data_IF_547816044437
#
_entry.id   IF_547816044437
#
_cell.length_a   1.000
_cell.length_b   1.000
_cell.length_c   1.000
_cell.angle_alpha   90.00
_cell.angle_beta   90.00
_cell.angle_gamma   90.00
#
_symmetry.space_group_name_H-M   'P 1'
#
loop_
_entity.id
_entity.type
_entity.pdbx_description
1 polymer ?
#
# COMPACT_ATOMS: atom_id res chain seq x y z
N UNK A 1 -9.58 -13.85 -7.12
CA UNK A 1 -9.13 -13.47 -5.99
C UNK A 1 -7.81 -14.28 -6.19
N UNK A 2 -7.76 -15.80 -6.35
CA UNK A 2 -6.26 -16.17 -6.50
C UNK A 2 -5.58 -15.43 -7.74
N UNK A 3 -6.58 -14.93 -8.94
CA UNK A 3 -5.74 -14.56 -9.49
C UNK A 3 -5.16 -12.73 -9.65
N UNK A 4 -5.52 -11.85 -8.83
CA UNK A 4 -5.53 -11.14 -7.99
C UNK A 4 -4.40 -10.70 -7.43
N UNK A 5 -3.78 -12.15 -6.40
CA UNK A 5 -2.78 -12.43 -5.69
C UNK A 5 -1.92 -12.60 -6.55
N UNK A 6 -1.57 -13.57 -7.54
CA UNK A 6 -0.65 -13.83 -8.28
C UNK A 6 -0.71 -12.62 -9.20
N UNK A 7 -1.10 -11.58 -9.73
CA UNK A 7 -0.54 -10.47 -10.34
C UNK A 7 0.24 -9.28 -9.30
N UNK A 8 -0.65 -9.15 -7.85
CA UNK A 8 0.13 -8.49 -7.13
C UNK A 8 1.22 -9.39 -6.96
N UNK A 9 1.77 -10.61 -6.58
CA UNK A 9 3.01 -11.26 -6.28
C UNK A 9 4.10 -11.17 -7.14
N UNK A 10 3.49 -10.82 -9.12
CA UNK A 10 4.28 -10.79 -9.96
C UNK A 10 4.87 -8.98 -10.07
N UNK A 11 3.83 -8.02 -9.22
CA UNK A 11 4.15 -6.53 -10.06
C UNK A 11 5.61 -6.35 -8.35
N UNK A 12 4.92 -7.00 -7.34
CA UNK A 12 5.53 -6.19 -6.31
C UNK A 12 5.44 -4.82 -6.26
N UNK A 13 4.75 -4.56 -5.03
CA UNK A 13 4.04 -2.92 -5.10
C UNK A 13 5.06 -2.48 -3.98
N UNK A 14 5.99 -1.56 -4.16
CA UNK A 14 6.21 -0.50 -3.39
C UNK A 14 5.11 0.00 -1.92
N UNK A 15 3.77 0.29 -2.61
CA UNK A 15 3.13 0.50 -1.68
C UNK A 15 1.44 0.73 -2.58
N UNK A 16 0.24 -0.07 -2.09
CA UNK A 16 -0.86 -0.14 -2.48
C UNK A 16 -1.85 0.20 -1.15
N UNK A 17 -2.75 1.27 -1.96
CA UNK A 17 -3.57 0.85 -0.83
C UNK A 17 -5.24 0.00 -1.78
N UNK A 18 -5.81 -0.79 -0.49
CA UNK A 18 -6.90 -1.94 -0.90
C UNK A 18 -7.86 -2.18 0.30
N UNK A 19 -9.36 -1.95 -0.67
CA UNK A 19 -10.45 -1.42 0.22
C UNK A 19 -11.34 -2.72 -0.68
N UNK A 20 -12.25 -3.73 0.70
CA UNK A 20 -13.38 -4.55 0.12
C UNK A 20 -14.64 -3.34 -0.26
N UNK A 21 -15.22 -4.32 -1.27
CA UNK A 21 -16.05 -3.68 -2.32
C UNK A 21 -17.57 -3.06 -1.63
N UNK A 22 -17.92 -2.19 -0.77
CA UNK A 22 -19.12 -1.88 -0.10
C UNK A 22 -19.75 -1.22 -1.29
N UNK A 23 -21.05 -1.82 -1.59
CA UNK A 23 -22.28 -1.16 -2.15
C UNK A 23 -22.63 -0.12 -1.86
N UNK A 24 -22.85 0.63 -2.45
CA UNK A 24 -23.73 2.22 -2.72
C UNK A 24 -24.94 2.08 -3.59
N UNK A 25 -26.05 2.95 -2.70
CA UNK A 25 -27.25 2.61 -3.32
C UNK A 25 -27.24 3.34 -4.57
N UNK A 26 -28.12 3.21 -6.07
CA UNK A 26 -28.07 3.65 -7.24
C UNK A 26 -26.93 3.56 -8.34
N UNK A 27 -26.11 2.13 -7.40
CA UNK A 27 -24.77 1.89 -8.45
C UNK A 27 -25.29 0.59 -9.09
N UNK A 28 -24.50 0.33 -10.42
CA UNK A 28 -24.65 -0.85 -10.78
C UNK A 28 -24.39 -1.91 -10.29
N UNK A 29 -22.76 -2.04 -9.54
CA UNK A 29 -22.34 -2.75 -8.82
C UNK A 29 -23.82 -3.36 -7.35
N UNK A 30 -24.34 -2.36 -6.91
CA UNK A 30 -24.87 -2.36 -5.75
C UNK A 30 -26.13 -3.75 -6.32
N UNK A 31 -26.68 -3.90 -7.58
CA UNK A 31 -27.66 -4.39 -8.14
C UNK A 31 -27.14 -5.46 -8.61
N UNK A 32 -25.93 -5.65 -8.65
CA UNK A 32 -25.15 -7.20 -9.17
C UNK A 32 -25.27 -8.47 -8.52
N UNK A 33 -26.05 -9.44 -9.00
CA UNK A 33 -26.41 -10.77 -8.39
C UNK A 33 -25.18 -11.10 -7.62
N UNK A 34 -24.56 -12.05 -6.72
CA UNK A 34 -23.57 -12.54 -6.21
C UNK A 34 -22.23 -12.12 -5.49
N UNK A 35 -22.91 -11.32 -4.65
CA UNK A 35 -22.42 -10.32 -3.61
C UNK A 35 -21.81 -11.70 -2.79
N UNK A 36 -20.03 -11.31 -3.07
CA UNK A 36 -19.95 -12.45 -1.35
C UNK A 36 -19.98 -11.94 0.09
N UNK A 37 -20.28 -12.92 0.91
CA UNK A 37 -20.20 -12.56 2.57
C UNK A 37 -18.87 -12.02 2.32
N UNK A 38 -19.87 -10.83 3.57
CA UNK A 38 -19.16 -10.11 4.09
C UNK A 38 -17.57 -10.54 4.72
N UNK A 39 -18.05 -11.81 5.88
CA UNK A 39 -16.77 -12.58 6.38
C UNK A 39 -15.30 -13.02 5.16
N UNK A 40 -16.36 -13.64 3.79
CA UNK A 40 -15.03 -13.88 2.79
C UNK A 40 -14.29 -12.54 2.36
N UNK A 41 -15.10 -10.95 2.20
CA UNK A 41 -14.31 -10.75 1.48
C UNK A 41 -13.09 -9.86 2.73
N UNK A 42 -13.54 -10.08 4.24
CA UNK A 42 -12.61 -9.34 4.90
C UNK A 42 -11.37 -10.35 5.09
N UNK A 43 -11.43 -11.83 4.89
CA UNK A 43 -10.27 -12.81 4.72
C UNK A 43 -9.64 -12.35 3.89
N UNK A 44 -9.95 -12.37 2.73
CA UNK A 44 -9.50 -12.19 1.58
C UNK A 44 -8.76 -10.51 1.16
N UNK A 45 -9.44 -9.32 2.20
CA UNK A 45 -8.68 -8.00 1.97
C UNK A 45 -7.38 -8.33 3.17
N UNK A 46 -7.60 -9.07 4.54
CA UNK A 46 -6.94 -9.15 5.69
C UNK A 46 -5.48 -9.92 4.33
N UNK A 47 -5.92 -10.97 4.00
CA UNK A 47 -4.76 -11.90 2.96
C UNK A 47 -4.16 -11.06 1.79
N UNK A 48 -4.51 -10.22 1.47
CA UNK A 48 -4.22 -9.09 0.15
C UNK A 48 -3.22 -8.53 1.05
N UNK A 49 -3.70 -7.37 1.96
CA UNK A 49 -3.11 -6.45 2.36
C UNK A 49 -1.65 -7.22 3.90
N UNK A 50 -1.62 -8.71 3.64
CA UNK A 50 -0.39 -9.00 4.54
C UNK A 50 0.55 -9.40 3.10
N UNK A 51 0.11 -9.97 1.83
CA UNK A 51 1.22 -9.55 0.83
C UNK A 51 1.39 -8.45 0.84
N UNK A 52 1.18 -7.31 0.52
CA UNK A 52 1.08 -5.79 0.07
C UNK A 52 1.75 -5.42 1.39
N UNK A 53 1.59 -5.62 2.47
CA UNK A 53 2.31 -5.63 3.48
C UNK A 53 4.24 -5.87 3.28
N UNK A 54 3.99 -7.02 3.10
CA UNK A 54 5.61 -7.56 3.10
C UNK A 54 6.17 -7.26 2.01
N UNK A 55 5.81 -6.96 0.36
CA UNK A 55 6.28 -6.46 -0.44
C UNK A 55 6.74 -5.00 -0.15
N UNK A 56 5.90 -4.17 0.55
CA UNK A 56 6.56 -2.47 0.80
C UNK A 56 7.70 -3.15 1.72
N UNK A 57 7.58 -3.87 2.69
CA UNK A 57 8.87 -3.96 4.05
C UNK A 57 10.26 -4.53 2.76
N UNK A 58 10.05 -5.56 1.77
CA UNK A 58 10.85 -6.26 1.17
C UNK A 58 11.74 -4.76 -0.07
N UNK A 59 10.82 -4.27 -0.58
CA UNK A 59 10.84 -3.00 -1.21
C UNK A 59 12.15 -2.01 -1.03
N UNK A 60 11.54 -1.65 0.95
CA UNK A 60 12.38 -0.86 1.67
C UNK A 60 13.63 -1.31 1.95
N UNK A 61 13.54 -2.96 2.32
CA UNK A 61 14.72 -3.33 2.67
C UNK A 61 15.97 -3.00 1.39
N UNK A 62 15.18 -3.22 0.55
CA UNK A 62 16.15 -3.64 -1.38
C UNK A 62 17.19 -2.29 -1.42
N UNK A 63 16.61 -0.93 -0.55
CA UNK A 63 16.81 0.48 -1.20
C UNK A 63 17.83 0.44 0.20
N UNK A 64 18.06 -0.08 1.19
CA UNK A 64 19.59 -0.42 2.12
C UNK A 64 20.50 0.04 1.49
N UNK A 65 21.54 1.21 1.93
CA UNK A 65 22.73 1.44 1.53
C UNK A 65 22.38 1.97 0.10
N UNK A 66 21.17 2.42 -0.67
CA UNK A 66 21.25 2.91 -2.10
C UNK A 66 21.32 4.37 -1.47
N UNK A 67 21.80 5.18 -2.82
CA UNK A 67 21.68 6.68 -2.70
C UNK A 67 20.08 7.06 -3.49
N UNK A 68 19.52 7.72 -2.92
CA UNK A 68 18.15 7.94 -4.19
C UNK A 68 18.15 9.93 -4.19
N UNK A 69 17.34 10.22 -4.57
CA UNK A 69 16.81 11.52 -5.01
C UNK A 69 15.76 11.76 -3.94
N UNK A 70 16.13 12.42 -3.25
CA UNK A 70 14.66 13.12 -1.91
C UNK A 70 14.51 14.70 -2.21
N UNK A 71 13.37 14.72 -2.27
CA UNK A 71 12.50 16.27 -1.75
C UNK A 71 12.40 16.55 -0.18
N UNK A 72 13.17 17.33 -0.09
CA UNK A 72 12.91 17.94 1.72
C UNK A 72 11.77 18.72 1.51
N UNK A 73 10.49 18.58 2.34
CA UNK A 73 9.36 19.01 2.60
C UNK A 73 8.99 20.08 3.86
N UNK A 74 9.38 20.20 5.12
CA UNK A 74 9.28 20.26 6.19
C UNK A 74 9.90 20.21 7.22
N UNK A 75 10.42 20.54 8.55
CA UNK A 75 10.57 19.96 9.88
C UNK A 75 10.21 18.54 10.13
N UNK A 76 10.63 17.72 10.75
CA UNK A 76 10.30 16.72 11.45
C UNK A 76 9.53 16.52 11.95
N UNK A 77 9.28 15.31 13.02
CA UNK A 77 8.32 14.97 14.02
C UNK A 77 9.41 15.29 15.57
N UNK A 78 10.50 14.93 15.20
CA UNK A 78 11.35 15.14 16.62
C UNK A 78 12.37 16.46 16.02
N UNK A 79 13.00 16.91 17.15
CA UNK A 79 14.24 17.74 17.31
C UNK A 79 15.15 17.53 16.42
N UNK A 80 15.79 18.43 15.31
CA UNK A 80 16.94 17.76 14.29
C UNK A 80 16.17 16.85 13.01
N UNK A 81 15.23 16.90 12.65
CA UNK A 81 14.81 15.58 12.01
C UNK A 81 14.65 17.21 10.35
N UNK A 82 14.57 16.40 9.71
CA UNK A 82 13.24 17.00 8.43
C UNK A 82 12.91 15.55 7.55
N UNK A 83 11.61 16.11 7.51
CA UNK A 83 11.26 14.77 6.05
C UNK A 83 10.90 15.40 5.34
N UNK A 84 11.15 13.97 4.31
CA UNK A 84 10.50 14.80 2.56
C UNK A 84 9.79 13.31 2.21
N UNK A 85 10.18 13.19 0.89
CA UNK A 85 9.64 12.36 -0.04
C UNK A 85 10.58 11.84 -1.14
N UNK A 86 10.89 10.14 -1.06
CA UNK A 86 11.47 9.34 -2.37
C UNK A 86 10.80 9.69 -3.76
N UNK A 87 11.58 9.21 -4.85
CA UNK A 87 10.89 8.92 -6.29
C UNK A 87 9.43 8.07 -6.05
N UNK A 88 9.71 7.52 -4.86
CA UNK A 88 8.34 6.43 -4.98
C UNK A 88 7.37 6.84 -3.97
N UNK A 89 7.45 8.05 -3.83
CA UNK A 89 6.52 9.20 -2.79
C UNK A 89 6.29 8.42 -1.48
N UNK A 90 7.39 7.35 -0.76
CA UNK A 90 7.38 7.00 0.61
C UNK A 90 7.50 7.91 1.47
N UNK A 91 7.97 8.28 2.37
CA UNK A 91 8.20 9.51 3.43
C UNK A 91 9.66 8.93 4.00
N UNK A 92 10.42 9.99 3.82
CA UNK A 92 11.64 9.76 3.83
C UNK A 92 12.36 10.85 5.37
N UNK A 93 12.46 10.61 6.52
CA UNK A 93 12.96 11.02 7.52
C UNK A 93 14.64 11.07 7.80
N UNK A 94 15.42 12.46 7.56
CA UNK A 94 16.69 12.36 7.78
C UNK A 94 16.79 13.75 9.12
N UNK A 95 17.82 13.26 9.85
CA UNK A 95 18.77 14.02 10.43
C UNK A 95 19.52 15.34 10.15
N UNK A 96 19.16 16.43 10.44
CA UNK A 96 19.77 17.16 10.12
C UNK A 96 21.17 17.80 11.05
#
# INVERSE_FOLDING_TARGET
>A
FEATMELVRQVGYASAFSFKYSPRPGTPGADMPDHVPETVKDERLQRLQALLLKQQQDFGSSLVGSTIDTLIEKPGRQAGQKVGRSPWLQPVIVDE
#
